data_IF_395693062524
#
_entry.id   IF_395693062524
#
_cell.length_a   1.000
_cell.length_b   1.000
_cell.length_c   1.000
_cell.angle_alpha   90.00
_cell.angle_beta   90.00
_cell.angle_gamma   90.00
#
_symmetry.space_group_name_H-M   'P 1'
#
loop_
_entity.id
_entity.type
_entity.pdbx_description
1 polymer ?
#
# COMPACT_ATOMS: atom_id res chain seq x y z
N UNK A 1 -10.05 -22.18 -18.62
CA UNK A 1 -8.78 -23.22 -17.90
C UNK A 1 -7.61 -22.27 -17.60
N UNK A 2 -7.24 -22.18 -16.51
CA UNK A 2 -6.02 -21.59 -15.73
C UNK A 2 -4.89 -21.96 -16.39
N UNK A 3 -4.17 -20.93 -16.84
CA UNK A 3 -2.47 -21.15 -17.17
C UNK A 3 -1.93 -21.05 -16.14
N UNK A 4 -0.67 -22.05 -16.46
CA UNK A 4 0.62 -22.36 -15.02
C UNK A 4 0.91 -21.12 -15.04
N UNK A 5 1.16 -20.83 -13.57
CA UNK A 5 1.67 -19.35 -12.86
C UNK A 5 3.36 -19.61 -13.55
N UNK A 6 3.95 -18.78 -13.69
CA UNK A 6 5.73 -18.91 -14.33
C UNK A 6 6.21 -19.51 -12.80
N UNK A 7 7.23 -19.96 -12.95
CA UNK A 7 8.44 -20.29 -12.38
C UNK A 7 8.88 -18.93 -11.14
N UNK A 8 9.32 -19.20 -9.93
CA UNK A 8 9.59 -17.81 -9.74
C UNK A 8 11.34 -17.28 -10.32
N UNK A 9 10.96 -15.95 -10.12
CA UNK A 9 12.54 -15.09 -11.13
C UNK A 9 13.43 -15.21 -10.06
N UNK A 10 14.94 -15.24 -11.21
CA UNK A 10 16.09 -15.69 -9.86
C UNK A 10 16.36 -14.28 -8.94
N UNK A 11 16.59 -14.90 -8.02
CA UNK A 11 16.62 -13.82 -6.56
C UNK A 11 18.20 -13.07 -6.92
N UNK A 12 18.95 -13.39 -7.68
CA UNK A 12 20.30 -12.82 -8.28
C UNK A 12 19.45 -11.47 -8.89
N UNK A 13 18.79 -11.72 -9.89
CA UNK A 13 18.03 -10.59 -10.97
C UNK A 13 17.22 -9.76 -9.88
N UNK A 14 16.74 -9.87 -8.96
CA UNK A 14 15.58 -9.40 -7.95
C UNK A 14 16.46 -8.43 -6.87
N UNK A 15 17.50 -8.65 -6.50
CA UNK A 15 18.49 -8.37 -5.74
C UNK A 15 19.46 -7.20 -6.50
N UNK A 16 19.52 -6.95 -8.16
CA UNK A 16 20.31 -6.18 -9.19
C UNK A 16 19.24 -5.50 -9.10
N UNK A 17 18.06 -5.28 -8.93
CA UNK A 17 16.90 -4.43 -9.37
C UNK A 17 16.13 -3.42 -7.60
N UNK A 18 16.34 -4.15 -6.81
CA UNK A 18 16.39 -4.06 -5.47
C UNK A 18 17.67 -2.44 -4.85
N UNK A 19 17.90 -1.58 -5.30
CA UNK A 19 19.16 -0.74 -5.33
C UNK A 19 18.59 0.28 -4.62
N UNK A 20 19.09 0.68 -3.63
CA UNK A 20 19.72 1.96 -2.41
C UNK A 20 18.22 3.10 -3.19
N UNK A 21 18.16 3.27 -4.22
CA UNK A 21 17.54 4.62 -5.08
C UNK A 21 16.00 4.35 -4.91
N UNK A 22 16.12 2.74 -4.76
CA UNK A 22 14.36 2.24 -4.94
C UNK A 22 14.11 2.07 -3.27
N UNK A 23 15.05 2.00 -2.47
CA UNK A 23 14.83 2.23 -1.13
C UNK A 23 14.57 3.12 -0.44
N UNK A 24 13.03 2.65 0.42
CA UNK A 24 12.31 3.51 1.04
C UNK A 24 12.55 3.55 2.72
N UNK A 25 12.33 2.24 3.35
CA UNK A 25 13.28 2.38 4.84
C UNK A 25 12.86 0.84 5.41
N UNK A 26 13.69 0.67 6.61
CA UNK A 26 13.14 -0.50 7.34
C UNK A 26 12.01 -0.57 7.75
N UNK A 27 11.19 -2.16 8.12
CA UNK A 27 9.61 -2.26 8.58
C UNK A 27 9.86 -2.33 10.36
N UNK A 28 9.23 -1.79 11.04
CA UNK A 28 9.41 -1.65 12.96
C UNK A 28 9.42 -3.09 13.30
N UNK A 29 8.84 -4.06 12.37
CA UNK A 29 8.95 -5.31 12.96
C UNK A 29 8.97 -6.49 11.63
N UNK A 30 9.78 -7.63 12.31
CA UNK A 30 10.51 -8.96 11.10
C UNK A 30 11.70 -8.76 10.41
N UNK A 31 12.26 -7.33 10.70
CA UNK A 31 13.59 -7.08 9.79
C UNK A 31 13.34 -7.23 8.47
N UNK A 32 12.18 -6.66 7.81
CA UNK A 32 12.18 -6.75 6.51
C UNK A 32 11.89 -5.53 6.22
N UNK A 33 12.11 -4.84 4.84
CA UNK A 33 12.67 -3.60 4.60
C UNK A 33 11.53 -3.25 3.22
N UNK A 34 11.32 -2.21 2.77
CA UNK A 34 10.24 -1.78 1.83
C UNK A 34 11.24 -0.56 0.56
N UNK A 35 10.93 -1.08 -0.77
CA UNK A 35 11.01 -0.60 -1.71
C UNK A 35 9.78 -0.21 -2.43
N UNK A 36 10.13 0.89 -3.22
CA UNK A 36 9.05 1.29 -4.41
C UNK A 36 9.75 1.50 -5.31
N UNK A 37 9.35 0.57 -6.59
CA UNK A 37 9.76 -0.10 -7.79
C UNK A 37 8.58 0.50 -8.83
N UNK A 38 8.81 0.58 -10.31
CA UNK A 38 7.83 0.88 -11.23
C UNK A 38 8.38 -0.79 -12.42
N UNK A 39 7.52 -0.92 -13.36
CA UNK A 39 7.89 -1.85 -14.73
C UNK A 39 9.10 -1.52 -14.89
N UNK A 40 8.97 -0.02 -15.52
CA UNK A 40 10.53 0.49 -16.33
C UNK A 40 11.91 0.57 -15.82
N UNK A 41 11.99 0.19 -14.29
CA UNK A 41 13.23 0.59 -13.15
C UNK A 41 13.50 -0.83 -12.67
N UNK A 42 12.64 -1.86 -13.30
CA UNK A 42 12.75 -3.12 -12.04
C UNK A 42 11.94 -4.30 -12.94
N UNK A 43 11.99 -4.62 -14.33
CA UNK A 43 11.46 -5.48 -14.89
C UNK A 43 11.31 -6.66 -14.24
N UNK A 44 11.99 -7.20 -13.96
CA UNK A 44 12.25 -8.68 -12.88
C UNK A 44 11.54 -8.50 -11.74
N UNK A 45 11.28 -7.37 -10.69
CA UNK A 45 10.83 -7.51 -9.60
C UNK A 45 9.47 -7.49 -10.00
N UNK A 46 9.03 -6.67 -11.16
CA UNK A 46 7.97 -6.66 -11.74
C UNK A 46 7.09 -7.77 -11.88
N UNK A 47 8.32 -8.75 -12.84
CA UNK A 47 7.76 -10.08 -12.99
C UNK A 47 7.63 -10.95 -11.69
N UNK A 48 7.96 -11.08 -10.88
CA UNK A 48 7.74 -11.46 -9.39
C UNK A 48 6.74 -11.14 -8.66
N UNK A 49 6.39 -9.91 -9.01
CA UNK A 49 5.46 -9.60 -8.35
C UNK A 49 3.65 -10.13 -9.01
N UNK A 50 3.62 -9.72 -10.33
CA UNK A 50 2.91 -10.37 -11.12
C UNK A 50 2.59 -12.14 -10.89
N UNK A 51 3.66 -12.91 -10.55
CA UNK A 51 3.58 -14.14 -10.57
C UNK A 51 2.65 -14.26 -8.60
N UNK A 52 3.34 -13.44 -7.74
CA UNK A 52 2.98 -13.45 -6.20
C UNK A 52 2.25 -12.84 -6.50
N UNK A 53 1.30 -12.19 -6.69
CA UNK A 53 -0.69 -11.76 -7.06
C UNK A 53 -0.72 -12.49 -7.49
N UNK A 54 -0.61 -13.44 -8.84
CA UNK A 54 -1.68 -14.44 -9.17
C UNK A 54 -1.57 -15.80 -8.31
N UNK A 55 -0.34 -16.04 -7.28
CA UNK A 55 -0.23 -17.29 -6.16
C UNK A 55 -1.25 -16.45 -5.79
N UNK A 56 -0.98 -15.35 -4.72
CA UNK A 56 -1.70 -14.98 -4.14
C UNK A 56 -3.28 -14.99 -4.08
N UNK A 57 -4.04 -14.73 -5.28
CA UNK A 57 -5.52 -13.88 -5.55
C UNK A 57 -5.74 -15.73 -5.82
N UNK A 58 -4.96 -16.12 -6.56
CA UNK A 58 -5.89 -17.32 -7.11
C UNK A 58 -6.22 -18.45 -6.09
N UNK A 59 -5.36 -18.36 -4.67
CA UNK A 59 -5.34 -19.60 -4.09
C UNK A 59 -6.52 -19.47 -3.06
N UNK A 60 -7.24 -17.68 -3.30
CA UNK A 60 -8.63 -17.35 -2.51
C UNK A 60 -9.52 -17.63 -3.28
N UNK A 61 -9.46 -17.85 -4.58
CA UNK A 61 -10.61 -18.59 -5.78
C UNK A 61 -10.80 -16.70 -6.29
N UNK A 62 -9.79 -15.71 -6.46
CA UNK A 62 -9.87 -14.54 -7.42
C UNK A 62 -8.85 -15.28 -8.71
N UNK A 63 -7.98 -13.93 -8.70
CA UNK A 63 -7.49 -13.88 -9.99
C UNK A 63 -7.94 -13.66 -11.40
N UNK A 64 -6.77 -13.62 -11.95
CA UNK A 64 -6.78 -13.36 -13.35
C UNK A 64 -6.87 -14.98 -14.25
N UNK A 65 -6.65 -16.05 -13.82
CA UNK A 65 -6.45 -17.22 -14.26
C UNK A 65 -5.00 -17.37 -15.24
N UNK A 66 -4.14 -16.12 -15.37
CA UNK A 66 -2.91 -15.75 -16.63
C UNK A 66 -2.02 -16.72 -15.76
N UNK A 67 -0.37 -16.20 -16.45
CA UNK A 67 0.36 -16.74 -15.53
C UNK A 67 1.13 -15.86 -14.93
N UNK A 68 0.52 -14.71 -14.76
CA UNK A 68 1.01 -13.63 -14.40
C UNK A 68 -0.17 -12.52 -14.32
N UNK A 69 -0.32 -12.20 -12.66
CA UNK A 69 -1.07 -11.03 -12.76
C UNK A 69 -0.73 -9.60 -13.01
N UNK A 70 -0.17 -9.14 -13.72
CA UNK A 70 -0.05 -7.85 -14.62
C UNK A 70 -1.01 -7.39 -15.67
N UNK A 71 -1.35 -6.09 -15.43
CA UNK A 71 -2.07 -5.59 -16.58
C UNK A 71 -1.54 -3.84 -17.41
N UNK A 72 -2.11 -3.43 -18.33
CA UNK A 72 -1.40 -2.51 -19.09
C UNK A 72 -1.15 -1.66 -17.78
N UNK A 73 -1.56 -1.12 -16.81
CA UNK A 73 -1.62 0.03 -15.71
C UNK A 73 -0.22 0.11 -15.11
N UNK A 74 0.46 -1.30 -15.04
CA UNK A 74 1.72 -1.52 -14.56
C UNK A 74 2.47 -1.12 -15.71
N UNK A 75 2.50 -0.64 -17.01
CA UNK A 75 3.33 -0.27 -18.15
C UNK A 75 2.95 0.44 -18.80
N UNK A 76 2.22 1.43 -17.88
CA UNK A 76 1.57 2.94 -18.45
C UNK A 76 3.47 4.17 -18.92
N UNK A 77 3.05 4.80 -19.50
CA UNK A 77 4.12 6.03 -19.51
C UNK A 77 4.69 6.84 -17.97
N UNK A 78 3.38 6.46 -17.55
CA UNK A 78 3.52 7.24 -15.68
C UNK A 78 2.99 5.50 -15.09
N UNK A 79 3.60 4.44 -15.37
CA UNK A 79 2.92 3.39 -14.38
C UNK A 79 2.39 3.47 -13.31
N UNK A 80 1.74 2.31 -12.70
CA UNK A 80 1.77 2.07 -11.40
C UNK A 80 2.67 2.39 -10.12
N UNK A 81 3.26 2.45 -9.32
CA UNK A 81 4.23 2.30 -8.55
C UNK A 81 3.84 0.92 -7.68
N UNK A 82 4.73 -0.04 -7.56
CA UNK A 82 4.63 -1.41 -6.73
C UNK A 82 5.29 -0.74 -5.51
N UNK A 83 4.74 -0.56 -4.29
CA UNK A 83 5.12 -0.69 -2.77
C UNK A 83 5.45 -2.10 -2.36
N UNK A 84 6.86 -2.79 -2.16
CA UNK A 84 7.05 -4.14 -1.85
C UNK A 84 7.35 -3.88 -0.38
N UNK A 85 7.18 -5.28 0.62
CA UNK A 85 8.12 -5.30 1.55
C UNK A 85 8.35 -6.51 1.15
N UNK A 86 9.97 -6.45 1.31
CA UNK A 86 11.24 -7.34 0.80
C UNK A 86 11.93 -7.96 2.16
N UNK A 87 12.02 -9.46 2.25
CA UNK A 87 12.34 -10.32 3.13
C UNK A 87 13.70 -10.43 2.44
N UNK A 88 15.19 -9.42 3.50
CA UNK A 88 16.56 -9.62 3.13
C UNK A 88 16.95 -11.53 3.44
N UNK A 89 16.48 -11.97 4.30
CA UNK A 89 16.94 -13.06 4.90
C UNK A 89 16.71 -13.98 4.17
N UNK A 90 15.37 -14.27 3.48
CA UNK A 90 14.65 -15.39 2.60
C UNK A 90 15.28 -14.97 0.90
N UNK A 91 15.36 -13.93 0.98
CA UNK A 91 15.29 -12.98 -0.52
C UNK A 91 14.09 -13.53 -1.22
N UNK A 92 13.19 -12.75 -0.45
CA UNK A 92 11.89 -12.85 -1.10
C UNK A 92 10.86 -11.84 -1.20
N UNK A 93 10.06 -11.41 -1.75
CA UNK A 93 8.23 -10.32 -1.52
C UNK A 93 7.62 -10.75 -0.71
N UNK A 94 7.93 -10.36 0.47
CA UNK A 94 6.56 -11.18 1.35
C UNK A 94 5.18 -10.47 0.75
N UNK A 95 5.18 -9.26 0.35
CA UNK A 95 3.68 -8.65 -0.34
C UNK A 95 3.90 -7.33 -0.88
N UNK A 96 2.96 -6.55 -1.24
CA UNK A 96 3.06 -5.48 -1.86
C UNK A 96 1.65 -4.69 -1.81
N UNK A 97 1.63 -3.72 -2.68
CA UNK A 97 0.70 -2.59 -2.78
C UNK A 97 1.07 -1.95 -4.32
N UNK A 98 -0.06 -1.92 -5.18
CA UNK A 98 -0.14 -1.11 -6.18
C UNK A 98 -0.34 0.28 -6.23
N UNK A 99 0.39 1.67 -6.40
CA UNK A 99 -0.19 2.68 -6.40
C UNK A 99 0.23 3.88 -7.35
N UNK A 100 -0.69 4.62 -7.42
CA UNK A 100 -0.13 5.75 -8.71
C UNK A 100 -1.51 7.28 -7.62
N UNK A 101 -0.72 8.67 -8.11
CA UNK A 101 -1.23 9.65 -7.68
C UNK A 101 -2.73 10.05 -8.08
N UNK A 102 -3.66 10.42 -8.04
CA UNK A 102 -4.66 10.78 -8.80
C UNK A 102 -4.28 12.46 -10.23
N UNK A 103 -3.43 13.19 -9.29
CA UNK A 103 -2.44 13.97 -10.61
C UNK A 103 -1.68 13.15 -11.76
N UNK A 104 -1.31 12.04 -11.30
CA UNK A 104 -0.71 11.24 -12.91
C UNK A 104 -1.80 10.54 -13.22
N UNK A 105 -3.46 10.26 -13.23
CA UNK A 105 -4.23 9.59 -13.99
C UNK A 105 -4.49 10.93 -14.62
N UNK A 106 -4.44 10.07 -16.13
CA UNK A 106 -5.25 10.82 -17.75
C UNK A 106 -6.67 10.40 -17.49
N UNK A 107 -7.64 11.02 -18.26
CA UNK A 107 -8.93 11.18 -18.32
C UNK A 107 -9.00 10.51 -19.50
N UNK A 108 -10.33 9.34 -19.72
CA UNK A 108 -10.89 9.09 -21.00
C UNK A 108 -11.68 10.19 -21.35
N UNK A 109 -11.83 9.21 -22.58
CA UNK A 109 -12.60 10.58 -23.28
C UNK A 109 -14.14 11.20 -22.98
N UNK A 110 -14.25 10.00 -21.97
CA UNK A 110 -15.80 10.72 -21.63
C UNK A 110 -15.96 11.64 -20.10
N UNK A 111 -14.67 11.91 -20.17
CA UNK A 111 -14.30 12.51 -18.73
C UNK A 111 -13.56 12.01 -17.47
N UNK A 112 -14.25 10.29 -17.83
CA UNK A 112 -14.09 9.81 -16.42
C UNK A 112 -12.80 9.61 -16.19
N UNK A 113 -12.21 9.60 -14.63
CA UNK A 113 -10.65 8.77 -14.88
C UNK A 113 -10.28 7.83 -15.60
N UNK A 114 -9.05 7.08 -15.75
CA UNK A 114 -8.52 6.07 -16.08
C UNK A 114 -7.82 5.20 -15.16
N UNK A 115 -8.48 5.29 -13.89
CA UNK A 115 -8.65 4.60 -12.57
C UNK A 115 -8.49 3.10 -12.90
N UNK A 116 -7.95 2.19 -12.18
CA UNK A 116 -8.09 0.60 -12.20
C UNK A 116 -9.55 0.30 -11.88
N UNK A 117 -10.17 1.49 -11.07
CA UNK A 117 -11.35 1.14 -10.42
C UNK A 117 -12.65 1.47 -11.53
N UNK A 118 -12.23 1.89 -12.80
CA UNK A 118 -13.29 2.70 -13.65
C UNK A 118 -13.97 1.88 -14.38
N UNK A 119 -13.46 0.47 -14.76
CA UNK A 119 -14.32 -0.52 -15.17
C UNK A 119 -15.76 -0.87 -14.59
N UNK A 120 -15.30 -0.54 -13.22
CA UNK A 120 -16.23 -0.74 -12.70
C UNK A 120 -17.42 0.01 -12.03
N UNK A 121 -16.58 1.36 -11.61
CA UNK A 121 -17.59 2.44 -10.68
C UNK A 121 -17.33 3.87 -11.81
N UNK A 122 -18.09 4.84 -11.59
CA UNK A 122 -18.36 5.97 -12.06
C UNK A 122 -17.94 7.11 -10.95
N UNK A 123 -17.38 7.95 -11.14
CA UNK A 123 -17.33 9.11 -10.40
C UNK A 123 -17.86 10.32 -10.59
N UNK A 124 -18.33 11.13 -9.56
CA UNK A 124 -19.22 12.69 -9.36
C UNK A 124 -18.20 13.36 -10.17
N UNK A 125 -18.59 14.53 -10.83
CA UNK A 125 -17.97 15.83 -10.75
C UNK A 125 -17.20 15.98 -10.16
N UNK A 126 -17.74 16.30 -8.62
CA UNK A 126 -17.11 16.74 -7.11
C UNK A 126 -15.91 15.91 -6.90
N UNK A 127 -15.99 14.49 -7.12
CA UNK A 127 -14.93 13.89 -7.11
C UNK A 127 -13.95 13.88 -7.87
N UNK A 128 -14.12 14.64 -9.00
CA UNK A 128 -12.64 14.54 -10.24
C UNK A 128 -12.27 15.69 -10.11
N UNK A 129 -13.21 16.87 -9.30
CA UNK A 129 -12.28 18.27 -8.74
C UNK A 129 -11.94 18.09 -7.89
N UNK A 130 -12.81 18.06 -6.65
CA UNK A 130 -12.45 17.83 -5.35
C UNK A 130 -11.56 17.40 -4.37
N UNK A 131 -11.60 15.93 -5.08
CA UNK A 131 -11.18 14.46 -3.91
C UNK A 131 -9.91 13.92 -5.08
N UNK A 132 -10.07 13.42 -6.43
CA UNK A 132 -9.08 12.99 -7.15
C UNK A 132 -7.68 13.66 -7.43
N UNK A 133 -7.61 15.18 -7.51
CA UNK A 133 -6.09 15.61 -7.80
C UNK A 133 -5.44 15.40 -6.10
N UNK A 134 -6.48 15.05 -5.01
CA UNK A 134 -5.93 14.73 -3.65
C UNK A 134 -5.40 13.58 -3.54
N UNK A 135 -6.12 12.13 -4.23
CA UNK A 135 -5.95 10.96 -3.82
C UNK A 135 -4.79 10.40 -4.33
N UNK A 136 -4.56 8.77 -3.28
CA UNK A 136 -3.82 8.33 -4.48
C UNK A 136 -4.82 7.20 -4.08
N UNK A 137 -4.68 6.57 -5.87
CA UNK A 137 -5.28 5.09 -5.97
C UNK A 137 -4.81 4.17 -5.46
N UNK A 138 -5.27 3.37 -4.47
CA UNK A 138 -4.66 1.59 -4.10
C UNK A 138 -4.80 0.64 -4.73
N UNK A 139 -4.55 -0.31 -4.89
CA UNK A 139 -4.51 -1.68 -5.59
C UNK A 139 -3.32 -2.69 -5.14
N UNK A 140 -4.18 -4.17 -5.56
CA UNK A 140 -3.66 -5.37 -6.08
C UNK A 140 -2.80 -5.27 -4.82
N UNK A 141 -3.47 -5.28 -3.11
CA UNK A 141 -2.44 -5.73 -2.16
C UNK A 141 -2.80 -7.55 -2.12
N UNK A 142 -1.72 -7.71 -2.23
CA UNK A 142 -0.95 -8.99 -1.40
C UNK A 142 -0.31 -9.24 -0.48
N UNK A 143 -0.30 -9.90 -0.01
CA UNK A 143 1.11 -10.87 1.15
C UNK A 143 0.77 -12.48 0.66
N UNK A 144 2.03 -13.01 -0.04
CA UNK A 144 2.72 -13.96 -0.65
C UNK A 144 2.16 -15.29 0.29
N UNK A 145 1.77 -16.23 -0.26
CA UNK A 145 0.86 -17.38 0.22
C UNK A 145 1.84 -17.86 1.27
N UNK A 146 3.41 -18.55 1.27
CA UNK A 146 4.10 -18.43 2.26
C UNK A 146 4.14 -17.69 3.52
N UNK A 147 3.84 -16.69 3.63
CA UNK A 147 3.69 -15.71 4.48
C UNK A 147 2.23 -15.35 4.76
N UNK A 148 1.31 -15.63 4.61
CA UNK A 148 0.27 -15.68 5.02
C UNK A 148 -0.59 -16.92 6.15
N UNK A 149 0.80 -17.74 6.72
CA UNK A 149 0.62 -18.71 7.03
C UNK A 149 1.37 -18.81 8.26
N UNK A 150 1.90 -19.29 9.30
CA UNK A 150 2.64 -19.69 10.22
C UNK A 150 4.11 -19.98 9.77
N UNK A 151 4.00 -20.30 8.65
CA UNK A 151 5.02 -21.35 7.70
C UNK A 151 6.37 -20.47 8.01
N UNK A 152 6.65 -19.26 7.62
CA UNK A 152 7.55 -18.40 7.57
C UNK A 152 7.71 -17.28 9.08
N UNK A 153 7.25 -18.29 10.48
CA UNK A 153 7.17 -17.90 11.42
C UNK A 153 6.67 -16.61 11.80
N UNK A 154 7.60 -15.77 12.64
CA UNK A 154 7.52 -15.11 13.26
C UNK A 154 7.19 -13.25 12.12
N UNK A 155 7.63 -13.74 10.41
CA UNK A 155 7.24 -12.57 9.88
C UNK A 155 6.20 -13.07 9.06
N UNK A 156 5.65 -13.60 9.27
CA UNK A 156 3.93 -14.18 8.53
C UNK A 156 3.96 -12.95 9.64
N UNK A 157 3.64 -13.19 11.11
CA UNK A 157 3.24 -12.38 11.94
C UNK A 157 2.64 -10.76 11.63
N UNK A 158 3.81 -10.27 10.95
CA UNK A 158 4.07 -9.29 10.74
C UNK A 158 3.47 -8.52 8.91
N UNK A 159 3.72 -9.47 8.15
CA UNK A 159 3.45 -9.16 6.74
C UNK A 159 2.63 -7.80 6.46
N UNK A 160 1.28 -7.86 6.89
CA UNK A 160 0.37 -6.72 7.02
C UNK A 160 0.35 -5.48 7.28
N UNK A 161 1.06 -5.63 9.09
CA UNK A 161 1.92 -3.98 9.29
C UNK A 161 3.38 -3.87 8.52
N UNK A 162 4.03 -4.61 7.86
CA UNK A 162 4.92 -4.46 7.39
C UNK A 162 4.21 -3.46 6.30
N UNK A 163 3.42 -3.85 5.58
CA UNK A 163 3.15 -2.89 4.35
C UNK A 163 2.35 -1.61 5.08
N UNK A 164 1.23 -1.69 6.07
CA UNK A 164 1.35 -0.49 6.68
C UNK A 164 2.47 0.28 6.39
N UNK A 165 3.76 -0.15 7.32
CA UNK A 165 4.89 0.74 7.70
C UNK A 165 5.61 1.70 6.55
N UNK A 166 4.75 0.80 4.62
CA UNK A 166 5.15 1.39 3.77
C UNK A 166 4.40 3.01 3.14
N UNK A 167 2.80 2.23 3.05
CA UNK A 167 1.71 3.67 3.22
C UNK A 167 2.06 4.55 4.44
N UNK A 168 2.31 4.10 5.68
CA UNK A 168 2.63 5.47 6.28
C UNK A 168 3.93 6.36 5.92
N UNK A 169 5.01 5.46 5.48
CA UNK A 169 5.88 6.30 4.50
C UNK A 169 5.28 7.16 3.73
N UNK A 170 3.90 6.14 2.28
CA UNK A 170 3.99 7.30 1.38
C UNK A 170 2.74 8.35 2.36
N UNK A 171 2.02 8.26 3.16
CA UNK A 171 1.51 9.26 3.42
C UNK A 171 2.73 10.43 3.49
N UNK A 172 3.54 10.14 4.21
CA UNK A 172 4.16 11.50 4.48
C UNK A 172 5.29 12.09 3.50
N UNK A 173 5.25 11.24 2.97
CA UNK A 173 6.23 11.17 0.73
C UNK A 173 5.35 12.17 0.38
N UNK A 174 4.16 12.03 0.00
CA UNK A 174 2.77 12.15 -1.29
C UNK A 174 1.99 13.60 -0.55
N UNK A 175 2.72 14.73 0.50
CA UNK A 175 2.09 15.65 1.06
C UNK A 175 0.93 16.31 0.56
N UNK A 176 0.61 16.28 -0.57
CA UNK A 176 -0.61 16.76 -1.84
C UNK A 176 -1.49 16.23 -1.61
N UNK A 177 -1.68 15.17 -1.20
CA UNK A 177 -1.99 13.94 -1.30
C UNK A 177 -3.10 13.80 0.40
N UNK A 178 -4.48 13.55 0.24
CA UNK A 178 -4.98 13.71 1.19
C UNK A 178 -5.98 12.34 1.80
N UNK A 179 -6.27 11.50 0.54
CA UNK A 179 -7.33 10.42 0.69
C UNK A 179 -6.66 9.26 0.11
N UNK A 180 -6.38 8.25 0.56
CA UNK A 180 -6.38 6.38 0.05
C UNK A 180 -8.22 6.46 -0.69
N UNK A 181 -7.73 5.80 -1.79
CA UNK A 181 -8.97 5.48 -3.04
C UNK A 181 -8.56 4.38 -3.32
N UNK A 182 -9.67 3.07 -3.25
CA UNK A 182 -9.14 1.92 -4.37
C UNK A 182 -10.44 0.84 -4.08
N UNK A 183 -10.42 -0.50 -3.62
CA UNK A 183 -11.34 -0.91 -4.33
C UNK A 183 -10.57 -2.26 -3.07
N UNK A 184 -11.62 -2.92 -2.10
CA UNK A 184 -11.37 -4.18 -1.24
C UNK A 184 -12.43 -5.50 -1.98
N UNK A 185 -11.57 -6.49 -1.97
CA UNK A 185 -12.21 -8.03 -2.63
C UNK A 185 -13.04 -8.57 -1.78
N UNK A 186 -13.91 -9.20 -1.66
CA UNK A 186 -14.86 -10.42 -0.63
C UNK A 186 -14.53 -11.40 -1.86
N UNK A 187 -14.82 -12.61 -1.45
CA UNK A 187 -14.23 -14.05 -2.55
C UNK A 187 -15.70 -14.38 -2.65
N UNK A 188 -15.92 -15.40 -3.40
CA UNK A 188 -17.57 -15.85 -3.97
C UNK A 188 -17.67 -16.85 -3.16
N UNK A 189 -16.97 -17.61 -2.28
CA UNK A 189 -16.62 -18.57 -1.17
C UNK A 189 -17.11 -17.88 0.26
N UNK A 190 -16.88 -16.88 0.14
CA UNK A 190 -17.61 -16.46 1.36
C UNK A 190 -19.71 -15.90 1.92
N UNK A 191 -19.30 -16.46 2.85
CA UNK A 191 -21.03 -17.02 2.55
C UNK A 191 -21.71 -15.64 2.60
N UNK A 192 -22.93 -15.78 1.81
CA UNK A 192 -23.88 -14.26 1.23
C UNK A 192 -24.11 -13.43 2.65
N UNK A 193 -24.80 -14.58 3.62
CA UNK A 193 -25.30 -13.64 5.01
C UNK A 193 -24.31 -13.46 5.34
N UNK A 194 -22.85 -13.71 5.64
CA UNK A 194 -21.77 -12.64 6.62
C UNK A 194 -21.52 -11.66 5.62
N UNK A 195 -21.22 -12.01 4.19
CA UNK A 195 -20.72 -10.70 3.13
C UNK A 195 -21.88 -9.42 3.43
N UNK A 196 -23.00 -9.83 3.08
CA UNK A 196 -24.06 -8.98 3.38
C UNK A 196 -24.62 -7.95 4.73
N UNK A 197 -23.94 -8.82 5.54
CA UNK A 197 -23.92 -8.26 6.98
C UNK A 197 -22.50 -7.16 7.20
N UNK A 198 -21.63 -7.52 6.66
CA UNK A 198 -20.31 -6.68 6.76
C UNK A 198 -21.17 -5.26 5.76
N UNK A 199 -22.04 -5.44 4.57
CA UNK A 199 -22.16 -4.49 3.75
C UNK A 199 -22.92 -3.42 4.58
N UNK A 200 -24.31 -4.34 5.10
CA UNK A 200 -24.73 -3.40 5.85
C UNK A 200 -23.86 -2.50 7.45
N UNK A 201 -23.01 -3.05 7.57
CA UNK A 201 -22.33 -2.24 9.03
C UNK A 201 -21.62 -1.68 8.22
N UNK A 202 -20.97 -1.40 6.93
CA UNK A 202 -20.18 -0.97 5.85
C UNK A 202 -21.20 0.43 5.66
N UNK A 203 -22.00 0.52 5.46
CA UNK A 203 -23.25 1.20 4.74
C UNK A 203 -23.63 2.64 6.26
N UNK A 204 -23.54 1.61 7.43
CA UNK A 204 -23.96 2.18 9.13
C UNK A 204 -22.70 3.21 9.09
N UNK A 205 -21.98 2.81 9.41
CA UNK A 205 -20.63 3.57 9.99
C UNK A 205 -19.73 4.00 9.06
N UNK A 206 -19.82 3.90 7.24
CA UNK A 206 -18.69 3.90 6.49
C UNK A 206 -19.82 4.96 5.44
N UNK A 207 -20.81 5.65 5.94
CA UNK A 207 -21.13 6.18 4.42
C UNK A 207 -20.32 6.82 3.20
N UNK A 208 -20.78 7.67 2.29
CA UNK A 208 -20.65 8.17 1.69
C UNK A 208 -22.02 9.45 1.28
N UNK A 209 -21.71 10.36 2.02
CA UNK A 209 -22.43 11.41 2.32
C UNK A 209 -22.96 12.32 1.25
N UNK A 210 -21.14 12.46 0.69
CA UNK A 210 -21.00 13.44 -0.74
C UNK A 210 -21.38 12.97 -2.12
N UNK A 211 -22.10 11.52 -1.80
CA UNK A 211 -21.83 10.76 -3.23
C UNK A 211 -21.01 10.60 -3.94
N UNK A 212 -20.08 10.51 -3.72
CA UNK A 212 -18.72 10.56 -4.51
C UNK A 212 -18.32 9.96 -6.11
N UNK A 213 -18.59 8.28 -5.38
CA UNK A 213 -18.33 7.35 -6.51
C UNK A 213 -19.84 6.25 -6.41
N UNK A 214 -20.18 5.13 -7.60
CA UNK A 214 -21.35 4.96 -7.63
C UNK A 214 -20.78 3.23 -8.64
N UNK A 215 -21.27 2.39 -8.05
CA UNK A 215 -21.33 1.23 -8.15
C UNK A 215 -21.87 1.27 -9.78
N UNK A 216 -21.30 0.92 -10.96
CA UNK A 216 -22.35 0.94 -12.31
C UNK A 216 -23.39 0.15 -12.19
N UNK A 217 -23.03 -1.61 -11.67
CA UNK A 217 -24.03 -2.15 -11.33
C UNK A 217 -23.72 -2.82 -9.97
N UNK A 218 -24.92 -1.94 -8.66
CA UNK A 218 -24.61 -2.38 -7.54
C UNK A 218 -25.20 -3.89 -7.11
N UNK A 219 -24.66 -4.40 -6.00
CA UNK A 219 -24.67 -5.60 -5.26
C UNK A 219 -26.00 -5.13 -4.46
N UNK A 220 -27.49 -5.42 -4.26
CA UNK A 220 -28.41 -5.29 -3.86
C UNK A 220 -28.16 -6.49 -2.48
N UNK A 221 -28.50 -6.02 -1.23
CA UNK A 221 -28.51 -6.63 -0.04
C UNK A 221 -29.81 -7.16 0.26
N UNK A 222 -30.01 -8.62 0.44
CA UNK A 222 -30.94 -9.35 1.03
C UNK A 222 -31.86 -8.69 1.80
N UNK A 223 -33.42 -8.62 1.86
CA UNK A 223 -34.21 -8.41 2.83
C UNK A 223 -33.65 -9.16 4.24
N UNK A 224 -34.05 -9.99 4.01
CA UNK A 224 -33.51 -11.04 5.24
C UNK A 224 -32.05 -10.77 5.98
N UNK A 225 -30.81 -9.93 5.17
CA UNK A 225 -30.44 -9.62 5.97
C UNK A 225 -29.86 -8.61 6.42
N UNK A 226 -30.96 -7.79 6.03
CA UNK A 226 -31.08 -6.53 6.14
C UNK A 226 -31.63 -6.89 7.72
N UNK A 227 -33.12 -7.41 8.03
CA UNK A 227 -33.61 -7.65 9.50
C UNK A 227 -32.64 -8.42 10.39
N UNK A 228 -31.51 -9.45 9.83
CA UNK A 228 -30.79 -9.40 10.80
C UNK A 228 -30.11 -8.60 11.31
N UNK A 229 -29.18 -7.49 10.23
CA UNK A 229 -28.68 -6.43 10.78
C UNK A 229 -28.85 -5.67 11.31
N UNK A 230 -30.50 -5.54 11.35
CA UNK A 230 -30.97 -4.55 11.98
C UNK A 230 -31.29 -4.70 13.82
N UNK A 231 -31.20 -6.41 13.69
CA UNK A 231 -30.81 -7.08 15.32
C UNK A 231 -29.77 -7.16 15.49
N UNK A 232 -28.55 -6.94 14.87
CA UNK A 232 -26.72 -7.50 15.54
C UNK A 232 -26.32 -6.25 15.55
N UNK A 233 -27.24 -4.92 14.82
CA UNK A 233 -26.20 -3.59 14.67
C UNK A 233 -26.79 -2.76 15.50
N UNK A 234 -27.23 -2.93 17.09
CA UNK A 234 -27.81 -2.56 17.76
C UNK A 234 -26.90 -1.50 18.92
N UNK A 235 -26.09 -1.75 18.65
CA UNK A 235 -24.60 -1.04 19.92
C UNK A 235 -24.70 0.49 19.34
N UNK A 236 -23.92 1.63 20.50
CA UNK A 236 -24.27 2.59 20.48
C UNK A 236 -23.47 3.29 19.41
N UNK A 237 -22.50 2.51 19.48
CA UNK A 237 -20.66 3.18 18.94
C UNK A 237 -20.60 2.24 17.78
N UNK A 238 -19.60 2.58 16.63
CA UNK A 238 -19.32 1.78 15.88
C UNK A 238 -18.02 0.27 16.22
N UNK A 239 -17.67 0.70 17.35
CA UNK A 239 -16.26 -0.12 17.87
C UNK A 239 -17.28 -1.35 18.49
N UNK A 240 -18.96 -1.47 19.36
CA UNK A 240 -19.87 -2.24 19.84
C UNK A 240 -20.10 -2.71 18.43
N UNK A 241 -20.84 -2.34 17.55
CA UNK A 241 -21.63 -3.03 16.67
C UNK A 241 -20.29 -3.62 15.28
N UNK A 242 -19.37 -3.46 15.88
CA UNK A 242 -18.11 -4.19 14.89
C UNK A 242 -17.67 -5.55 15.83
N UNK A 243 -17.52 -5.64 16.76
CA UNK A 243 -17.43 -6.76 17.58
C UNK A 243 -18.77 -7.73 17.94
N UNK A 244 -19.96 -6.99 17.81
CA UNK A 244 -21.63 -8.03 17.60
C UNK A 244 -20.98 -8.50 16.24
N UNK A 245 -21.09 -7.77 15.09
CA UNK A 245 -20.93 -7.98 13.37
C UNK A 245 -20.05 -9.78 13.62
N UNK A 246 -18.97 -9.25 14.31
CA UNK A 246 -17.69 -10.70 14.34
C UNK A 246 -18.12 -11.65 15.42
N UNK A 247 -18.16 -11.43 16.17
CA UNK A 247 -19.26 -12.86 17.11
C UNK A 247 -20.44 -13.46 16.06
N UNK A 248 -21.50 -12.35 15.41
CA UNK A 248 -22.37 -13.10 14.26
C UNK A 248 -21.53 -13.83 13.36
N UNK A 249 -20.56 -13.10 12.66
CA UNK A 249 -19.74 -14.04 11.30
C UNK A 249 -19.29 -15.29 12.03
N UNK A 250 -18.49 -15.13 13.06
CA UNK A 250 -18.17 -16.32 13.31
C UNK A 250 -19.54 -17.43 13.54
N UNK A 251 -20.53 -17.46 14.09
CA UNK A 251 -21.58 -18.31 14.34
C UNK A 251 -21.89 -18.76 12.87
N UNK A 252 -21.89 -17.99 11.75
CA UNK A 252 -21.89 -18.49 10.27
C UNK A 252 -21.17 -19.06 9.90
N UNK A 253 -19.59 -19.91 10.65
CA UNK A 253 -18.37 -20.26 10.30
C UNK A 253 -17.35 -19.85 9.60
N UNK A 254 -17.29 -18.82 9.71
CA UNK A 254 -16.26 -17.70 9.19
C UNK A 254 -15.99 -16.87 9.88
N UNK A 255 -14.63 -15.73 9.28
CA UNK A 255 -14.75 -14.60 9.81
C UNK A 255 -14.04 -13.82 9.31
N UNK A 256 -14.61 -12.48 9.75
CA UNK A 256 -14.27 -10.86 8.76
C UNK A 256 -12.82 -10.77 8.46
N UNK A 257 -12.93 -10.78 6.54
CA UNK A 257 -12.17 -11.06 5.66
C UNK A 257 -10.62 -10.10 6.67
N UNK A 258 -9.54 -10.61 5.94
CA UNK A 258 -8.43 -9.41 6.60
C UNK A 258 -8.11 -8.26 5.97
N UNK A 259 -8.39 -8.23 5.20
CA UNK A 259 -8.14 -6.97 4.57
C UNK A 259 -9.60 -5.93 4.86
N UNK A 260 -10.49 -6.42 5.32
CA UNK A 260 -11.53 -5.14 6.01
C UNK A 260 -11.07 -5.25 7.19
N UNK A 261 -10.36 -6.04 8.13
CA UNK A 261 -9.80 -5.72 9.23
C UNK A 261 -8.48 -5.27 9.35
N UNK A 262 -7.98 -4.98 8.28
CA UNK A 262 -6.64 -3.98 8.17
C UNK A 262 -6.97 -2.40 7.53
N UNK A 263 -8.67 -2.20 7.22
CA UNK A 263 -8.80 -1.14 7.21
C UNK A 263 -10.14 -0.58 8.00
N UNK A 264 -10.62 -1.46 8.78
CA UNK A 264 -12.22 -0.96 9.59
C UNK A 264 -11.32 -0.48 10.97
N UNK A 265 -11.46 0.40 12.07
CA UNK A 265 -10.72 0.91 12.75
C UNK A 265 -9.67 1.54 12.76
N UNK A 266 -9.13 2.12 11.25
CA UNK A 266 -8.14 2.93 10.77
C UNK A 266 -8.37 4.36 11.52
N UNK A 267 -9.49 4.77 11.09
CA UNK A 267 -10.07 6.30 11.25
C UNK A 267 -11.86 5.93 11.05
N UNK A 268 -12.24 7.09 11.78
CA UNK A 268 -14.08 7.01 11.54
C UNK A 268 -14.53 7.97 10.82
N UNK A 269 -13.48 7.78 9.59
CA UNK A 269 -14.14 9.03 8.13
C UNK A 269 -13.79 7.87 7.01
N UNK A 270 -13.69 6.86 7.13
CA UNK A 270 -13.60 5.32 6.24
C UNK A 270 -15.05 5.95 5.03
N UNK A 271 -15.20 5.24 3.91
CA UNK A 271 -16.28 5.61 3.16
C UNK A 271 -16.14 4.59 2.26
N UNK A 272 -17.30 3.93 2.37
CA UNK A 272 -17.89 3.03 1.31
C UNK A 272 -18.71 3.53 0.35
N UNK A 273 -18.65 3.51 -1.05
CA UNK A 273 -19.27 3.29 -2.01
C UNK A 273 -20.23 2.54 -2.44
N UNK A 274 -20.12 1.38 -1.59
CA UNK A 274 -21.42 0.35 -2.82
C UNK A 274 -19.96 -0.80 -3.21
N UNK A 275 -20.45 -1.61 -3.59
CA UNK A 275 -19.88 -3.02 -4.19
C UNK A 275 -20.41 -3.48 -5.35
N UNK A 276 -19.77 -3.96 -6.30
CA UNK A 276 -19.75 -4.14 -7.51
C UNK A 276 -19.19 -6.14 -7.60
N UNK A 277 -20.06 -6.92 -8.66
CA UNK A 277 -19.35 -8.12 -9.04
C UNK A 277 -17.66 -8.10 -9.92
N UNK A 278 -16.90 -8.19 -10.19
CA UNK A 278 -16.03 -8.07 -10.76
C UNK A 278 -15.88 -9.40 -11.61
N UNK A 279 -16.20 -9.40 -13.01
CA UNK A 279 -16.47 -10.94 -14.09
C UNK A 279 -14.62 -11.12 -14.66
N UNK A 280 -13.98 -10.19 -14.30
CA UNK A 280 -12.46 -10.45 -15.38
C UNK A 280 -11.57 -10.72 -13.76
N UNK A 281 -12.08 -10.51 -12.60
CA UNK A 281 -11.61 -11.05 -11.23
C UNK A 281 -12.04 -12.48 -10.38
N UNK A 282 -12.64 -13.16 -10.83
CA UNK A 282 -12.96 -14.74 -10.49
C UNK A 282 -14.16 -14.18 -10.12
N UNK A 283 -15.14 -13.23 -10.41
CA UNK A 283 -16.37 -12.94 -10.33
C UNK A 283 -16.23 -12.49 -8.95
N UNK A 284 -15.30 -11.90 -8.06
CA UNK A 284 -15.25 -11.41 -6.69
C UNK A 284 -16.33 -9.92 -6.32
N UNK A 285 -16.38 -10.19 -5.25
CA UNK A 285 -17.39 -8.65 -4.85
C UNK A 285 -16.17 -7.93 -4.40
N UNK A 286 -16.06 -6.70 -5.09
CA UNK A 286 -15.40 -5.53 -5.27
C UNK A 286 -15.95 -4.32 -4.47
N UNK A 287 -15.90 -3.84 -3.48
CA UNK A 287 -16.27 -2.64 -2.54
C UNK A 287 -15.17 -1.48 -2.71
N UNK A 288 -15.74 -0.94 -3.52
CA UNK A 288 -14.86 1.33 -3.10
C UNK A 288 -15.05 1.71 -2.08
N UNK A 289 -13.59 1.85 -1.60
CA UNK A 289 -13.04 2.52 -0.38
C UNK A 289 -12.52 3.84 -0.44
N UNK A 290 -12.44 4.86 0.47
CA UNK A 290 -11.84 5.83 0.36
C UNK A 290 -11.44 6.57 2.30
N UNK A 291 -10.35 6.52 2.24
CA UNK A 291 -9.86 7.12 3.76
C UNK A 291 -9.31 8.24 3.98
N UNK A 292 -9.11 9.17 4.63
CA UNK A 292 -8.75 10.30 5.14
C UNK A 292 -7.12 9.96 5.77
N UNK A 293 -6.21 10.06 5.06
CA UNK A 293 -4.78 9.80 5.98
C UNK A 293 -4.77 10.51 7.17
N UNK A 294 -5.39 11.88 6.93
CA UNK A 294 -5.13 13.00 8.14
C UNK A 294 -6.07 12.07 9.44
N UNK A 295 -7.09 11.82 9.39
CA UNK A 295 -7.93 11.19 10.25
C UNK A 295 -7.50 9.88 10.87
N UNK A 296 -6.44 9.57 10.73
CA UNK A 296 -5.93 7.77 10.87
C UNK A 296 -5.73 8.51 12.84
N UNK A 297 -5.99 7.14 13.35
CA UNK A 297 -6.44 7.20 14.56
C UNK A 297 -4.91 7.62 15.67
N UNK A 298 -4.62 8.21 16.32
CA UNK A 298 -3.67 8.28 17.39
C UNK A 298 -2.71 7.00 17.56
N UNK A 299 -3.15 5.76 17.44
CA UNK A 299 -2.65 4.79 17.40
C UNK A 299 -2.00 4.16 16.53
N UNK A 300 -2.51 4.64 15.36
CA UNK A 300 -2.30 3.71 13.93
C UNK A 300 -1.11 5.05 13.19
N UNK A 301 -1.25 6.39 13.74
CA UNK A 301 0.06 7.19 13.34
C UNK A 301 1.10 7.12 14.21
N UNK A 302 1.00 6.82 15.44
CA UNK A 302 2.62 6.29 16.28
C UNK A 302 2.98 5.21 15.96
N UNK A 303 1.95 4.47 15.20
CA UNK A 303 2.77 2.94 14.62
C UNK A 303 3.56 2.92 13.33
N UNK A 304 2.46 3.59 12.44
CA UNK A 304 3.10 3.26 11.07
C UNK A 304 3.53 4.81 10.51
N UNK A 305 3.40 6.10 10.83
CA UNK A 305 3.68 7.33 10.58
C UNK A 305 4.81 8.21 11.17
N UNK A 306 5.17 7.93 12.57
CA UNK A 306 5.99 8.42 13.59
C UNK A 306 7.44 7.76 13.27
N UNK A 307 6.82 6.24 13.04
CA UNK A 307 8.54 5.87 13.27
C UNK A 307 9.37 5.84 11.50
N UNK A 308 8.26 6.22 10.69
CA UNK A 308 9.27 7.04 9.71
C UNK A 308 9.82 8.09 9.54
N UNK A 309 8.73 9.35 10.45
CA UNK A 309 9.34 10.57 10.33
C UNK A 309 10.52 10.21 11.46
N UNK A 310 10.94 9.89 12.22
CA UNK A 310 11.99 9.37 13.30
C UNK A 310 13.09 9.34 12.48
N UNK A 311 12.84 8.00 11.62
CA UNK A 311 13.77 7.44 10.60
C UNK A 311 14.84 8.36 9.45
N UNK A 312 13.92 9.40 8.57
CA UNK A 312 14.15 10.48 8.17
C UNK A 312 15.06 11.48 8.61
N UNK A 313 14.58 11.74 10.32
CA UNK A 313 15.35 12.21 11.24
C UNK A 313 16.85 12.10 11.64
N UNK A 314 16.95 10.67 11.65
CA UNK A 314 17.92 9.88 12.06
C UNK A 314 19.13 10.15 10.51
N UNK A 315 18.58 9.42 9.15
CA UNK A 315 19.31 10.20 7.89
C UNK A 315 19.58 11.37 7.42
N UNK A 316 18.80 12.15 8.37
CA UNK A 316 19.44 13.69 8.05
C UNK A 316 20.73 13.63 8.44
N UNK A 317 20.23 13.46 10.09
CA UNK A 317 21.34 13.52 10.66
C UNK A 317 22.82 12.79 10.74
N UNK A 318 23.20 11.42 10.57
CA UNK A 318 23.89 11.05 9.62
C UNK A 318 24.66 11.27 8.45
N UNK A 319 23.82 12.35 7.11
CA UNK A 319 24.15 13.38 6.51
C UNK A 319 25.26 14.23 6.75
N UNK A 320 24.75 14.99 8.05
CA UNK A 320 25.05 16.00 8.46
C UNK A 320 26.42 15.51 8.94
N UNK A 321 26.94 14.73 9.86
CA UNK A 321 27.77 14.29 10.67
C UNK A 321 29.00 13.63 8.97
N UNK A 322 28.44 12.79 8.49
CA UNK A 322 29.32 12.23 7.74
C UNK A 322 30.24 13.78 6.35
N UNK A 323 29.34 14.51 6.18
CA UNK A 323 29.46 15.85 5.38
C UNK A 323 30.69 16.72 6.45
N UNK A 324 30.30 17.03 7.88
CA UNK A 324 31.45 17.46 8.76
C UNK A 324 32.48 16.90 9.08
N UNK A 325 32.52 15.23 9.01
CA UNK A 325 33.49 14.17 9.20
C UNK A 325 34.53 14.74 7.71
N UNK A 326 33.87 14.53 6.53
CA UNK A 326 34.54 15.07 5.57
C UNK A 326 35.40 16.08 5.53
N UNK A 327 34.20 17.10 5.54
CA UNK A 327 35.09 18.31 5.72
C UNK A 327 36.12 18.90 6.59
N UNK A 328 36.49 18.07 7.58
CA UNK A 328 37.72 17.83 8.93
C UNK A 328 38.78 16.86 8.09
N UNK A 329 38.35 15.80 7.28
CA UNK A 329 39.33 14.96 7.06
C UNK A 329 40.33 15.62 5.69
N UNK A 330 39.36 16.67 4.99
CA UNK A 330 39.84 17.44 3.69
C UNK A 330 40.68 19.00 4.60
N UNK A 331 40.47 19.42 5.59
CA UNK A 331 40.75 20.38 6.44
C UNK A 331 42.13 19.66 6.95
N UNK A 332 42.67 18.51 7.57
CA UNK A 332 43.79 17.52 8.24
C UNK A 332 44.50 17.65 6.75
N UNK A 333 44.49 17.23 5.77
CA UNK A 333 44.72 16.98 4.65
C UNK A 333 45.39 18.16 3.87
N UNK A 334 44.88 19.56 3.89
CA UNK A 334 45.22 20.88 3.64
C UNK A 334 46.43 21.01 4.72
N UNK A 335 46.43 20.75 5.85
CA UNK A 335 47.52 21.17 6.85
C UNK A 335 48.86 21.33 6.79
N UNK A 336 49.73 20.17 5.76
CA UNK A 336 50.58 19.74 5.66
C UNK A 336 51.42 20.71 4.83
N UNK A 337 50.04 21.12 3.61
CA UNK A 337 50.40 21.39 2.10
C UNK A 337 50.42 23.03 2.29
N UNK A 338 49.62 23.73 3.36
CA UNK A 338 49.52 24.79 3.52
C UNK A 338 50.86 25.32 5.25
N UNK A 339 51.50 24.49 5.66
CA UNK A 339 52.78 24.25 6.58
C UNK A 339 53.56 24.58 5.65
N UNK A 340 53.88 23.29 4.78
CA UNK A 340 55.21 23.62 3.51
C UNK A 340 54.97 25.17 2.81
N UNK A 341 54.12 25.18 2.34
CA UNK A 341 54.12 26.60 1.79
C UNK A 341 54.73 28.08 2.67
N UNK A 342 53.83 27.93 3.98
CA UNK A 342 54.07 29.07 4.57
C UNK A 342 55.19 29.14 5.10
N UNK A 343 56.25 27.60 5.48
CA UNK A 343 57.86 27.70 5.49
C UNK A 343 58.30 27.91 4.15
N UNK A 344 57.84 28.20 3.04
CA UNK A 344 58.55 28.18 1.82
C UNK A 344 58.49 29.66 1.76
N UNK A 345 57.52 30.21 2.23
CA UNK A 345 57.07 31.49 1.77
C UNK A 345 58.12 32.35 3.01
N UNK A 346 58.17 31.67 4.08
CA UNK A 346 59.15 32.58 5.38
C UNK A 346 60.35 32.42 5.01
N UNK A 347 60.83 31.62 4.46
CA UNK A 347 62.44 31.12 4.20
C UNK A 347 63.26 31.99 2.72
N UNK A 348 62.35 32.41 1.92
CA UNK A 348 61.98 33.22 0.86
C UNK A 348 62.34 34.81 1.25
N UNK A 349 61.36 35.04 1.82
CA UNK A 349 61.66 36.29 2.84
C UNK A 349 62.78 36.50 3.46
N UNK A 350 63.19 35.82 4.14
CA UNK A 350 64.60 35.43 4.61
C UNK A 350 66.18 36.14 3.75
N UNK A 351 66.11 35.20 2.31
CA UNK A 351 67.06 35.42 1.91
C UNK A 351 67.06 36.57 1.02
N UNK A 352 65.81 37.61 1.05
CA UNK A 352 65.52 39.04 -0.05
C UNK A 352 66.30 39.97 1.30
N UNK A 353 66.29 39.92 2.82
CA UNK A 353 66.90 40.44 3.94
C UNK A 353 68.06 40.09 3.79
#
# INVERSE_FOLDING_TARGET
MNKEVIPPVDRSLLKKELTEIRYVRPTNKGKNVIYIVTAHDSPNVMREIGRLRELSFRSWGGGTGNELDLDDFDFLKKPFKQLIVWDPQAEEIVGGYRFLSGRDVELLPDGQPNFVMSHLFTFSDRFMKDFMPFCIELGRAFVQPDYQTAKMGVKSLFALDNLWDGLGALIHTEKKSKYFVGKVNIYNTYPQLARELLYEYMFLHCPDPDNLIYPKIPVAVSEESKKIAQVVLTEKNAEGNYKALQKTIRHIGTTVPPMFNAYIGLTDTLRMFGSMIDPDFGGTYESAIMLTMDDLTESKRQRYIEPYVQFLKQKINEKRAARRAAQILKEKEEVPSKIKQVTKDYLEKRKKK
#
